data_IF_564927478183
#
_entry.id   IF_564927478183
#
_cell.length_a   1.000
_cell.length_b   1.000
_cell.length_c   1.000
_cell.angle_alpha   90.00
_cell.angle_beta   90.00
_cell.angle_gamma   90.00
#
_symmetry.space_group_name_H-M   'P 1'
#
loop_
_entity.id
_entity.type
_entity.pdbx_description
1 polymer ?
#
# COMPACT_ATOMS: atom_id res chain seq x y z
N UNK A 1 -17.42 1.30 21.19
CA UNK A 1 -16.74 2.04 21.00
C UNK A 1 -16.35 2.39 19.43
N UNK A 2 -16.20 3.31 18.37
CA UNK A 2 -15.40 2.61 17.08
C UNK A 2 -13.96 2.59 17.40
N UNK A 3 -13.21 2.24 16.29
CA UNK A 3 -12.03 2.16 16.45
C UNK A 3 -11.15 3.74 16.18
N UNK A 4 -11.92 4.10 14.97
CA UNK A 4 -11.62 5.75 14.78
C UNK A 4 -12.37 6.73 15.24
N UNK A 5 -11.67 7.87 15.25
CA UNK A 5 -12.57 8.87 15.42
C UNK A 5 -12.86 9.42 13.64
N UNK A 6 -13.53 10.23 13.64
CA UNK A 6 -14.25 10.80 11.99
C UNK A 6 -13.36 11.83 11.91
N UNK A 7 -12.33 12.12 12.17
CA UNK A 7 -10.95 13.05 11.84
C UNK A 7 -9.62 12.34 11.57
N UNK A 8 -9.86 10.80 11.99
CA UNK A 8 -8.68 10.15 11.80
C UNK A 8 -9.18 9.57 10.20
N UNK A 9 -10.65 9.00 10.08
CA UNK A 9 -10.83 8.88 9.38
C UNK A 9 -11.16 9.87 7.77
N UNK A 10 -11.27 11.27 8.05
CA UNK A 10 -10.79 12.04 6.97
C UNK A 10 -9.19 12.37 6.52
N UNK A 11 -8.40 12.12 7.97
CA UNK A 11 -7.10 12.00 7.69
C UNK A 11 -6.62 11.00 6.57
N UNK A 12 -6.73 9.82 7.23
CA UNK A 12 -6.72 8.99 6.29
C UNK A 12 -7.06 9.18 4.52
N UNK A 13 -8.66 9.25 4.47
CA UNK A 13 -9.20 9.92 3.05
C UNK A 13 -8.31 10.70 2.52
N UNK A 14 -7.57 12.13 3.50
CA UNK A 14 -7.41 12.84 2.66
C UNK A 14 -6.27 13.07 2.04
N UNK A 15 -5.19 12.15 2.71
CA UNK A 15 -3.74 12.10 3.05
C UNK A 15 -3.47 11.03 1.64
N UNK A 16 -4.48 9.84 1.65
CA UNK A 16 -4.49 9.24 0.21
C UNK A 16 -5.74 8.50 -0.02
N UNK A 17 -6.73 9.11 -1.30
CA UNK A 17 -7.71 8.78 -1.09
C UNK A 17 -7.77 7.36 -2.16
N UNK A 18 -7.03 7.29 -2.61
CA UNK A 18 -7.14 5.61 -3.77
C UNK A 18 -6.06 4.87 -2.83
N UNK A 19 -6.02 4.85 -1.67
CA UNK A 19 -5.66 4.06 -0.71
C UNK A 19 -6.19 3.23 0.36
N UNK A 20 -8.05 3.89 0.34
CA UNK A 20 -9.12 4.06 1.09
C UNK A 20 -9.75 2.86 0.43
N UNK A 21 -10.08 1.49 1.16
CA UNK A 21 -11.36 0.96 0.41
C UNK A 21 -12.01 0.73 1.71
N UNK A 22 -13.52 0.33 1.34
CA UNK A 22 -14.58 -0.26 1.42
C UNK A 22 -15.02 -1.17 0.77
N UNK A 23 -15.79 -1.90 1.74
CA UNK A 23 -16.55 -3.12 1.15
C UNK A 23 -17.95 -2.71 1.21
N UNK A 24 -19.06 -3.44 0.07
CA UNK A 24 -20.02 -3.23 0.31
C UNK A 24 -20.57 -4.58 0.04
N UNK A 25 -21.96 -4.79 1.01
CA UNK A 25 -22.76 -5.88 0.70
C UNK A 25 -24.36 -5.18 0.41
N UNK A 26 -25.09 -5.20 -0.26
CA UNK A 26 -26.29 -4.58 -0.24
C UNK A 26 -26.49 -3.32 0.04
N UNK A 27 -25.62 -2.76 -0.28
CA UNK A 27 -25.38 -1.01 -0.12
C UNK A 27 -24.82 -0.95 1.49
N UNK A 28 -24.80 -1.62 2.07
CA UNK A 28 -24.12 -1.23 3.72
C UNK A 28 -22.27 -1.53 3.52
N UNK A 29 -21.94 -0.48 4.21
CA UNK A 29 -20.47 -0.86 4.10
C UNK A 29 -19.99 -2.21 5.25
N UNK A 30 -19.59 -3.02 4.94
CA UNK A 30 -19.23 -4.16 5.41
C UNK A 30 -17.55 -4.73 5.87
N UNK A 31 -16.70 -3.73 5.59
CA UNK A 31 -15.66 -3.76 5.39
C UNK A 31 -14.88 -2.73 5.31
N UNK A 32 -13.64 -2.38 6.21
CA UNK A 32 -12.65 -1.19 5.29
C UNK A 32 -11.53 -1.44 5.26
N UNK A 33 -10.46 -0.83 4.54
CA UNK A 33 -8.94 -1.09 4.78
C UNK A 33 -7.90 0.34 4.17
N UNK A 34 -7.54 0.68 5.32
CA UNK A 34 -6.48 1.68 4.57
C UNK A 34 -5.17 1.13 4.89
N UNK A 35 -4.36 2.25 4.32
CA UNK A 35 -3.04 2.27 3.23
C UNK A 35 -2.58 3.39 3.25
N UNK A 36 -1.23 3.62 3.05
CA UNK A 36 -0.77 4.77 2.40
C UNK A 36 1.05 4.50 2.08
N UNK A 37 1.02 4.95 0.67
CA UNK A 37 2.98 5.23 1.00
C UNK A 37 3.81 5.69 1.69
N UNK A 38 5.28 4.82 1.74
CA UNK A 38 6.07 4.96 2.76
C UNK A 38 7.41 4.90 2.28
N UNK A 39 8.45 6.02 2.62
CA UNK A 39 9.91 4.96 2.33
C UNK A 39 10.28 3.39 2.78
N UNK A 40 11.08 2.69 1.88
CA UNK A 40 11.83 1.57 2.49
C UNK A 40 12.49 1.50 3.87
N UNK A 41 13.25 2.42 4.02
CA UNK A 41 14.09 2.28 5.34
C UNK A 41 12.79 3.05 6.54
N UNK A 42 12.14 3.27 6.61
CA UNK A 42 10.87 3.58 7.72
C UNK A 42 9.96 2.29 7.66
N UNK A 43 9.55 1.94 6.28
CA UNK A 43 9.09 0.94 6.22
C UNK A 43 9.17 -0.36 7.14
N UNK A 44 10.59 -0.89 7.06
CA UNK A 44 11.39 -1.94 7.52
C UNK A 44 12.16 -1.55 8.66
N UNK A 45 12.59 -0.48 8.78
CA UNK A 45 12.90 -0.19 10.26
C UNK A 45 12.13 -0.16 11.37
N UNK A 46 12.34 -0.32 12.41
CA UNK A 46 11.70 -0.14 13.68
C UNK A 46 10.66 0.88 14.03
N UNK A 47 10.09 0.31 14.26
CA UNK A 47 8.03 1.66 14.53
C UNK A 47 7.38 0.80 15.29
N UNK A 48 6.51 2.09 16.06
CA UNK A 48 5.15 1.46 16.59
C UNK A 48 4.26 2.05 15.84
N UNK A 49 2.80 1.47 15.66
CA UNK A 49 1.80 2.19 15.38
C UNK A 49 1.93 3.43 15.09
N UNK A 50 1.59 3.88 16.62
CA UNK A 50 1.76 5.70 16.49
C UNK A 50 2.34 6.42 15.48
N UNK A 51 3.35 6.12 15.42
CA UNK A 51 4.68 6.73 14.97
C UNK A 51 4.36 6.38 13.30
N UNK A 52 4.63 5.27 13.22
CA UNK A 52 4.00 4.76 11.47
C UNK A 52 3.28 5.31 11.00
N UNK A 53 1.59 5.59 11.64
CA UNK A 53 0.56 6.49 11.09
C UNK A 53 0.63 7.52 11.47
N UNK A 54 1.02 8.04 12.19
CA UNK A 54 0.85 9.76 12.47
C UNK A 54 -0.21 9.59 13.18
N UNK A 55 -0.24 8.98 14.56
CA UNK A 55 -1.68 8.93 15.55
C UNK A 55 -2.88 8.53 14.63
N UNK A 56 -2.66 7.26 13.73
CA UNK A 56 -4.06 7.01 12.85
C UNK A 56 -4.65 8.19 12.03
N UNK A 57 -3.96 8.90 11.57
CA UNK A 57 -4.43 10.25 10.45
C UNK A 57 -3.58 9.68 9.04
N UNK A 58 -3.13 8.26 9.24
CA UNK A 58 -2.52 8.23 7.90
C UNK A 58 -1.50 9.63 7.90
N UNK A 59 -0.86 10.53 8.60
CA UNK A 59 -0.24 11.58 8.42
C UNK A 59 1.18 11.16 7.75
N UNK A 60 1.64 10.33 8.05
CA UNK A 60 3.22 9.56 7.03
C UNK A 60 3.10 9.26 5.72
N UNK A 61 2.71 9.76 5.09
CA UNK A 61 1.89 9.41 3.51
C UNK A 61 2.97 10.14 3.09
N UNK A 62 3.47 9.31 2.17
CA UNK A 62 4.81 9.97 1.48
C UNK A 62 4.66 9.48 -0.05
N UNK A 63 4.16 10.38 -1.04
CA UNK A 63 3.99 10.75 -2.62
C UNK A 63 5.14 9.92 -3.33
N UNK A 64 6.26 10.01 -2.71
CA UNK A 64 7.54 9.30 -3.32
C UNK A 64 7.83 8.26 -2.85
N UNK A 65 7.01 8.00 -1.91
CA UNK A 65 7.35 6.06 -1.19
C UNK A 65 7.32 5.14 -1.80
N UNK A 66 8.46 4.21 -2.31
CA UNK A 66 8.69 3.03 -2.98
C UNK A 66 7.50 1.52 -2.55
N UNK A 67 6.99 1.58 -1.09
CA UNK A 67 6.65 0.72 -0.01
C UNK A 67 4.92 1.18 -0.23
N UNK A 68 4.28 0.04 0.04
CA UNK A 68 2.87 0.37 0.25
C UNK A 68 2.93 -0.15 1.89
N UNK A 69 2.46 0.77 2.77
CA UNK A 69 2.09 0.32 4.40
C UNK A 69 1.04 0.20 4.42
N UNK A 70 0.29 -1.31 4.82
CA UNK A 70 -0.50 -1.64 4.85
C UNK A 70 -1.46 -1.68 6.75
N UNK A 71 -2.16 -0.01 6.42
CA UNK A 71 -2.60 0.49 8.15
C UNK A 71 -3.80 -0.61 8.66
N UNK A 72 -4.48 -0.78 8.24
CA UNK A 72 -5.56 -1.47 8.66
C UNK A 72 -6.55 -2.13 7.87
N UNK A 73 -7.14 -3.52 8.55
CA UNK A 73 -8.15 -4.12 8.05
C UNK A 73 -9.34 -4.44 8.31
N UNK A 74 -10.41 -4.08 8.71
CA UNK A 74 -11.52 -4.62 9.32
C UNK A 74 -12.84 -5.04 8.55
N UNK A 75 -13.31 -6.25 8.89
CA UNK A 75 -14.41 -6.66 8.43
C UNK A 75 -15.25 -6.86 9.26
N UNK A 76 -16.64 -6.55 9.33
CA UNK A 76 -17.84 -6.90 10.35
C UNK A 76 -17.99 -7.78 10.82
N UNK A 77 -17.84 -8.04 12.15
CA UNK A 77 -18.17 -9.49 12.51
C UNK A 77 -19.18 -10.44 12.08
N UNK A 78 -20.67 -9.50 11.51
CA UNK A 78 -21.75 -10.48 11.01
C UNK A 78 -21.87 -10.88 9.60
N UNK A 79 -20.52 -10.32 9.05
CA UNK A 79 -20.23 -11.09 7.21
C UNK A 79 -19.30 -11.96 7.37
N UNK A 80 -18.29 -12.42 8.25
CA UNK A 80 -17.54 -13.05 8.77
C UNK A 80 -17.87 -14.14 7.48
N UNK A 81 -16.70 -14.99 6.88
CA UNK A 81 -16.96 -16.28 5.85
C UNK A 81 -17.04 -15.78 4.25
N UNK A 82 -17.53 -14.20 4.15
CA UNK A 82 -17.73 -14.40 2.80
C UNK A 82 -16.53 -14.02 2.15
N UNK A 83 -15.35 -13.93 2.49
CA UNK A 83 -14.43 -13.79 2.26
C UNK A 83 -13.77 -12.35 2.01
N UNK A 84 -14.84 -11.64 2.44
CA UNK A 84 -14.17 -9.95 2.25
C UNK A 84 -12.99 -9.34 2.67
N UNK A 85 -12.38 -9.86 3.73
CA UNK A 85 -11.18 -9.51 3.81
C UNK A 85 -9.99 -9.91 3.33
N UNK A 86 -10.10 -11.22 2.19
CA UNK A 86 -9.42 -11.75 0.92
C UNK A 86 -9.34 -10.78 -0.04
N UNK A 87 -10.37 -9.56 -0.19
CA UNK A 87 -11.03 -9.47 -1.24
C UNK A 87 -10.44 -8.13 -1.01
N UNK A 88 -10.44 -7.25 -0.15
CA UNK A 88 -9.40 -5.85 0.80
C UNK A 88 -7.91 -6.54 0.44
N UNK A 89 -7.74 -7.50 0.62
CA UNK A 89 -6.00 -7.83 0.20
C UNK A 89 -5.74 -7.86 -1.11
N UNK A 90 -6.57 -8.15 -1.74
CA UNK A 90 -6.26 -8.28 -3.40
C UNK A 90 -6.39 -6.83 -4.01
N UNK A 91 -7.34 -5.87 -3.11
CA UNK A 91 -7.48 -4.60 -3.63
C UNK A 91 -5.78 -4.11 -3.52
N UNK A 92 -5.50 -4.61 -2.37
CA UNK A 92 -4.69 -3.41 -1.77
C UNK A 92 -2.89 -3.69 -2.83
N UNK A 93 -3.01 -5.34 -3.19
CA UNK A 93 -2.10 -5.35 -3.78
C UNK A 93 -2.04 -5.33 -5.32
N UNK A 94 -3.20 -5.50 -6.00
CA UNK A 94 -3.94 -4.32 -7.20
C UNK A 94 -3.28 -3.17 -7.37
N UNK A 95 -3.80 -2.19 -6.29
CA UNK A 95 -3.23 -1.06 -6.12
C UNK A 95 -1.42 -0.78 -5.80
N UNK A 96 -0.93 -2.05 -5.10
CA UNK A 96 0.97 -1.69 -5.25
C UNK A 96 1.36 -2.54 -5.96
N UNK A 97 0.86 -3.14 -6.99
CA UNK A 97 0.96 -3.05 -8.47
C UNK A 97 1.07 -2.43 -9.88
N UNK A 98 -0.71 -1.63 -9.59
CA UNK A 98 -0.76 -0.60 -10.10
C UNK A 98 0.14 0.93 -9.83
N UNK A 99 0.89 1.12 -9.01
CA UNK A 99 1.21 2.34 -8.52
C UNK A 99 2.85 2.08 -8.90
N UNK A 100 3.25 0.90 -9.61
CA UNK A 100 5.06 0.17 -9.18
C UNK A 100 5.62 0.35 -8.17
N UNK A 101 5.09 -0.27 -7.12
CA UNK A 101 5.55 0.01 -5.95
C UNK A 101 6.27 -1.49 -5.85
N UNK A 102 7.16 -1.14 -5.18
CA UNK A 102 8.19 -2.29 -4.67
C UNK A 102 7.20 -4.11 -3.53
N UNK A 103 6.07 -3.22 -2.91
CA UNK A 103 5.29 -4.37 -2.30
C UNK A 103 4.83 -3.78 -1.45
N UNK A 104 3.84 -4.47 -0.33
CA UNK A 104 3.48 -3.84 0.66
C UNK A 104 4.00 -4.35 1.96
N UNK A 105 3.99 -3.62 3.16
CA UNK A 105 4.38 -4.00 4.09
C UNK A 105 3.53 -3.19 5.42
N UNK A 106 3.73 -4.29 6.56
CA UNK A 106 2.59 -3.64 7.86
C UNK A 106 3.16 -4.77 8.53
N UNK A 107 2.75 -4.26 9.50
CA UNK A 107 2.88 -4.76 11.81
C UNK A 107 1.50 -5.42 11.96
N UNK A 108 0.76 -7.36 11.35
CA UNK A 108 0.46 -8.01 11.43
C UNK A 108 -0.07 -8.84 12.77
N UNK A 109 -1.29 -8.43 13.54
CA UNK A 109 -1.23 -9.07 14.78
C UNK A 109 -1.15 -10.37 15.14
N UNK A 110 -1.23 -10.70 16.02
CA UNK A 110 -0.82 -12.15 16.83
C UNK A 110 -1.61 -12.75 17.98
N UNK A 111 -2.96 -12.77 17.92
CA UNK A 111 -4.01 -12.35 18.78
C UNK A 111 -3.65 -13.49 20.47
N UNK A 112 -3.04 -14.48 19.87
CA UNK A 112 -2.76 -16.04 20.59
C UNK A 112 -1.24 -15.74 21.39
N UNK A 113 -0.64 -14.43 21.48
CA UNK A 113 0.76 -14.74 22.16
C UNK A 113 0.63 -14.01 23.25
N UNK A 114 0.11 -13.57 24.17
CA UNK A 114 -0.21 -12.99 25.35
C UNK A 114 -0.93 -13.85 26.32
N UNK A 115 -1.29 -15.08 25.59
CA UNK A 115 -2.27 -16.19 26.28
C UNK A 115 -1.10 -17.57 26.64
N UNK A 116 0.19 -17.51 25.55
CA UNK A 116 1.52 -18.12 25.74
C UNK A 116 2.50 -18.33 25.93
N UNK A 117 2.52 -16.23 26.30
CA UNK A 117 3.92 -15.71 26.21
C UNK A 117 5.03 -16.53 27.16
N UNK A 118 4.42 -17.04 28.50
CA UNK A 118 4.86 -17.83 29.73
C UNK A 118 5.25 -19.07 28.73
N UNK A 119 5.27 -19.65 27.82
CA UNK A 119 5.05 -20.98 27.85
C UNK A 119 6.35 -20.62 26.33
N UNK A 120 6.39 -19.70 25.90
CA UNK A 120 7.14 -19.45 24.21
C UNK A 120 8.28 -18.59 24.49
N UNK A 121 8.18 -17.58 25.83
CA UNK A 121 9.08 -16.83 25.92
C UNK A 121 9.37 -15.70 25.41
N UNK A 122 9.30 -15.81 24.13
CA UNK A 122 9.43 -14.37 23.23
C UNK A 122 8.45 -14.28 22.02
N UNK A 123 8.06 -12.52 22.08
CA UNK A 123 7.19 -12.95 20.41
C UNK A 123 7.51 -13.13 18.97
N UNK A 124 9.27 -13.47 18.87
CA UNK A 124 9.73 -13.85 18.25
C UNK A 124 10.01 -15.44 17.51
N UNK A 125 10.27 -16.30 18.97
CA UNK A 125 9.62 -17.39 19.18
C UNK A 125 8.20 -17.78 18.69
N UNK A 126 7.24 -17.07 19.23
CA UNK A 126 5.93 -17.20 18.86
C UNK A 126 5.62 -17.27 17.63
N UNK A 127 5.85 -16.10 16.57
CA UNK A 127 5.73 -15.76 15.03
C UNK A 127 6.66 -17.12 14.34
N UNK A 128 7.46 -17.43 14.77
CA UNK A 128 8.61 -18.43 14.36
C UNK A 128 7.38 -20.24 13.99
N UNK A 129 7.19 -20.33 15.94
CA UNK A 129 6.28 -21.47 15.62
C UNK A 129 5.09 -21.27 15.09
N UNK A 130 4.45 -20.37 14.61
CA UNK A 130 3.29 -19.70 13.80
C UNK A 130 3.47 -20.65 12.18
N UNK A 131 4.66 -19.89 11.86
CA UNK A 131 5.39 -20.19 10.72
C UNK A 131 5.94 -21.71 10.23
N UNK A 132 6.07 -21.87 11.19
CA UNK A 132 6.66 -23.74 11.03
C UNK A 132 5.25 -24.97 11.35
N UNK A 133 4.14 -23.83 11.54
CA UNK A 133 3.24 -24.60 11.86
C UNK A 133 3.03 -25.46 12.89
N UNK A 134 3.58 -25.21 14.11
CA UNK A 134 4.00 -25.78 15.38
C UNK A 134 2.44 -24.68 16.12
N UNK A 135 2.31 -23.98 15.83
CA UNK A 135 1.06 -23.42 16.32
C UNK A 135 0.10 -22.62 15.48
N UNK A 136 -1.29 -22.53 16.23
CA UNK A 136 -2.41 -22.15 15.21
C UNK A 136 -2.67 -20.90 16.18
N UNK A 137 -2.60 -19.65 14.75
CA UNK A 137 -3.07 -18.15 15.28
C UNK A 137 -4.01 -17.95 13.73
N UNK A 138 -4.78 -17.21 14.06
CA UNK A 138 -6.06 -17.24 13.22
C UNK A 138 -5.90 -16.38 11.83
N UNK A 139 -4.77 -15.07 12.53
CA UNK A 139 -4.88 -13.42 12.27
C UNK A 139 -3.33 -13.88 11.50
N UNK A 140 -2.85 -14.13 11.96
CA UNK A 140 -0.85 -14.33 11.49
C UNK A 140 -0.89 -15.89 10.47
N UNK A 141 -1.92 -16.79 10.43
CA UNK A 141 -2.51 -17.89 9.75
C UNK A 141 -2.71 -16.91 8.49
N UNK A 142 -3.73 -15.81 8.35
CA UNK A 142 -4.60 -15.80 7.14
C UNK A 142 -3.91 -15.01 6.68
N UNK A 143 -3.01 -14.21 7.22
CA UNK A 143 -1.99 -13.26 6.35
C UNK A 143 -0.99 -13.95 5.66
N UNK A 144 -0.36 -14.48 6.33
CA UNK A 144 0.31 -16.19 5.28
C UNK A 144 -0.04 -16.82 4.52
N UNK A 145 -1.04 -17.00 4.64
CA UNK A 145 -2.09 -17.79 3.36
C UNK A 145 -2.30 -16.85 2.19
N UNK A 146 -2.64 -15.73 2.89
CA UNK A 146 -2.52 -14.39 1.60
C UNK A 146 -1.26 -14.34 0.89
N UNK A 147 -0.22 -14.80 1.26
CA UNK A 147 1.56 -14.55 0.52
C UNK A 147 2.15 -13.65 1.58
N UNK A 148 1.83 -13.18 2.06
CA UNK A 148 2.66 -12.70 2.81
C UNK A 148 3.69 -13.30 3.55
N UNK A 149 5.13 -13.02 3.81
CA UNK A 149 6.63 -13.11 4.23
C UNK A 149 6.67 -12.74 5.69
N UNK A 150 7.46 -13.73 6.53
CA UNK A 150 7.77 -12.66 7.94
C UNK A 150 9.12 -12.40 7.91
N UNK A 151 8.75 -11.06 7.66
CA UNK A 151 10.22 -10.26 7.49
C UNK A 151 10.84 -10.18 9.28
N UNK A 152 9.92 -9.76 10.13
CA UNK A 152 10.59 -9.61 11.30
C UNK A 152 8.90 -9.69 12.44
N UNK A 153 9.77 -9.01 13.48
CA UNK A 153 8.59 -8.37 14.75
C UNK A 153 8.64 -7.27 15.18
N UNK A 154 7.76 -6.23 15.10
CA UNK A 154 7.58 -4.63 15.81
C UNK A 154 7.33 -5.11 17.45
N UNK A 155 8.73 -5.18 17.98
CA UNK A 155 8.13 -5.46 19.70
C UNK A 155 7.55 -3.48 19.75
N UNK A 156 6.81 -3.82 20.87
CA UNK A 156 5.96 -2.39 21.44
C UNK A 156 5.29 -1.82 20.30
N UNK A 157 5.00 -2.19 19.73
CA UNK A 157 4.17 -1.93 18.06
C UNK A 157 2.76 -1.16 18.57
N UNK A 158 1.91 -1.78 19.19
CA UNK A 158 0.71 -1.25 19.72
C UNK A 158 0.20 -1.93 21.49
N UNK A 159 0.72 -0.83 22.55
CA UNK A 159 0.95 -1.41 23.89
C UNK A 159 -0.85 -1.36 23.92
N UNK A 160 -1.62 -1.19 23.46
CA UNK A 160 -3.38 -1.55 23.34
C UNK A 160 -3.77 -2.92 23.75
N UNK A 161 -3.11 -3.47 22.46
CA UNK A 161 -3.41 -4.63 22.27
C UNK A 161 -2.60 -5.70 23.03
N UNK A 162 -3.87 -5.66 24.26
CA UNK A 162 -3.47 -6.94 24.72
C UNK A 162 -3.05 -8.84 24.54
N UNK A 163 -3.74 -8.62 23.48
CA UNK A 163 -4.13 -9.93 23.05
C UNK A 163 -2.69 -10.32 22.21
N UNK A 164 -2.20 -9.63 21.82
CA UNK A 164 -0.82 -9.61 20.90
C UNK A 164 0.63 -9.61 21.86
N UNK A 165 0.38 -8.86 23.11
CA UNK A 165 0.93 -8.30 24.34
C UNK A 165 1.86 -6.95 23.65
N UNK A 166 1.35 -6.31 22.92
CA UNK A 166 1.63 -4.86 22.50
C UNK A 166 2.52 -4.98 21.27
N UNK A 167 3.19 -6.44 20.71
CA UNK A 167 3.89 -7.09 19.77
C UNK A 167 3.28 -6.91 18.68
N UNK A 168 3.87 -7.28 17.06
CA UNK A 168 3.15 -7.51 15.81
C UNK A 168 3.76 -8.21 14.81
N UNK A 169 3.65 -9.40 14.73
CA UNK A 169 4.76 -9.70 13.12
C UNK A 169 4.44 -8.91 12.40
N UNK A 170 5.91 -8.51 11.80
CA UNK A 170 6.64 -7.67 10.86
C UNK A 170 6.33 -8.58 9.31
N UNK A 171 5.55 -8.55 8.27
CA UNK A 171 4.75 -8.77 7.51
C UNK A 171 5.40 -8.04 6.19
N UNK A 172 5.62 -9.18 4.81
CA UNK A 172 6.12 -8.48 3.94
C UNK A 172 5.05 -9.04 2.87
N UNK A 173 4.75 -8.45 1.58
CA UNK A 173 4.58 -9.09 0.42
C UNK A 173 5.26 -8.20 -0.64
N UNK A 174 6.29 -8.90 -2.09
CA UNK A 174 6.69 -8.16 -2.36
C UNK A 174 6.14 -8.26 -3.89
N UNK A 175 5.76 -7.59 -4.23
CA UNK A 175 4.98 -7.39 -5.85
C UNK A 175 6.33 -8.92 -6.87
N UNK A 176 5.27 -9.47 -7.52
CA UNK A 176 6.36 -9.94 -8.26
C UNK A 176 6.62 -9.52 -9.74
N UNK A 177 5.69 -8.54 -9.83
CA UNK A 177 5.35 -7.70 -11.39
C UNK A 177 6.50 -6.39 -11.02
N UNK A 178 7.36 -6.41 -10.31
CA UNK A 178 8.20 -5.20 -9.59
C UNK A 178 9.10 -4.91 -10.71
N UNK A 179 9.66 -4.45 -11.14
CA UNK A 179 11.03 -4.37 -11.89
C UNK A 179 11.71 -3.18 -11.39
N UNK A 180 12.98 -3.99 -10.81
CA UNK A 180 14.12 -2.43 -10.46
C UNK A 180 14.30 -1.69 -11.45
N UNK A 181 14.30 -0.07 -11.38
CA UNK A 181 15.20 0.64 -12.53
C UNK A 181 16.39 0.36 -12.59
N UNK A 182 17.26 -0.38 -13.58
CA UNK A 182 18.32 -0.60 -13.90
C UNK A 182 19.16 0.58 -13.08
N UNK A 183 19.82 -0.04 -12.26
CA UNK A 183 21.03 1.14 -11.24
C UNK A 183 21.26 2.28 -12.73
N UNK A 184 21.13 3.47 -13.07
CA UNK A 184 21.17 3.71 -13.91
C UNK A 184 22.84 4.37 -13.43
N UNK A 185 23.41 3.49 -14.44
CA UNK A 185 25.25 3.55 -14.74
C UNK A 185 25.17 5.15 -14.52
N UNK A 186 26.62 5.59 -13.79
CA UNK A 186 26.60 6.98 -13.10
C UNK A 186 27.62 7.34 -14.46
N UNK A 187 27.38 7.24 -15.55
CA UNK A 187 27.40 8.08 -16.94
C UNK A 187 26.36 9.60 -16.81
N UNK A 188 27.10 10.54 -16.70
CA UNK A 188 26.23 12.07 -16.74
C UNK A 188 25.37 11.63 -18.09
N UNK A 189 24.24 10.87 -18.10
CA UNK A 189 23.04 10.97 -18.95
C UNK A 189 22.62 12.62 -18.80
N UNK A 190 23.03 13.38 -19.91
CA UNK A 190 22.37 14.27 -20.81
C UNK A 190 21.05 14.57 -20.22
N UNK A 191 20.14 13.34 -20.52
CA UNK A 191 18.76 13.19 -20.29
C UNK A 191 18.18 13.94 -19.04
N UNK A 192 18.05 15.27 -19.01
CA UNK A 192 16.89 15.55 -18.26
C UNK A 192 15.74 14.92 -18.44
N UNK A 193 14.74 14.99 -17.14
CA UNK A 193 13.63 14.27 -16.92
C UNK A 193 12.52 14.80 -18.08
N UNK A 194 11.79 13.72 -18.19
CA UNK A 194 10.66 13.56 -19.44
C UNK A 194 10.06 14.91 -19.36
N UNK A 195 10.87 15.73 -20.20
CA UNK A 195 10.21 17.34 -20.40
C UNK A 195 9.08 17.54 -21.38
N UNK A 196 7.76 17.19 -20.53
CA UNK A 196 6.73 17.23 -21.99
C UNK A 196 6.50 18.39 -22.36
N UNK A 197 7.01 19.53 -23.74
CA UNK A 197 6.72 20.25 -24.17
C UNK A 197 5.32 20.17 -24.86
N UNK A 198 4.41 20.94 -23.91
CA UNK A 198 3.12 21.31 -24.02
C UNK A 198 3.20 22.70 -25.35
N UNK A 199 2.65 22.06 -26.28
CA UNK A 199 2.26 23.54 -27.48
C UNK A 199 0.94 23.77 -27.80
N UNK A 200 0.27 25.11 -27.98
CA UNK A 200 -0.69 25.81 -28.18
C UNK A 200 -0.69 26.27 -29.58
N UNK A 201 -1.50 25.73 -30.40
CA UNK A 201 -1.61 25.94 -32.09
C UNK A 201 -2.89 26.32 -32.57
N UNK A 202 -3.11 27.35 -33.09
CA UNK A 202 -4.25 28.09 -33.57
C UNK A 202 -4.85 27.33 -34.97
N UNK A 203 -5.81 26.64 -34.74
CA UNK A 203 -6.27 26.03 -35.80
C UNK A 203 -6.81 26.82 -36.97
N UNK A 204 -7.70 27.97 -36.90
CA UNK A 204 -7.99 28.89 -37.73
C UNK A 204 -9.47 28.09 -38.27
N UNK A 205 -10.20 27.11 -37.30
CA UNK A 205 -11.17 26.67 -38.01
C UNK A 205 -10.78 25.80 -39.81
N UNK A 206 -10.12 25.79 -40.08
CA UNK A 206 -9.65 25.00 -41.38
C UNK A 206 -10.80 23.55 -41.56
N UNK A 207 -10.97 23.51 -42.42
CA UNK A 207 -12.20 22.49 -42.97
C UNK A 207 -11.18 21.14 -43.08
N UNK A 208 -11.40 20.40 -42.20
CA UNK A 208 -10.73 18.86 -42.65
C UNK A 208 -11.78 18.09 -43.83
N UNK A 209 -11.21 17.32 -44.58
CA UNK A 209 -11.95 16.63 -45.75
C UNK A 209 -11.72 14.69 -45.13
N UNK A 210 -10.36 14.64 -44.76
CA UNK A 210 -10.47 13.31 -44.49
C UNK A 210 -9.82 12.90 -42.91
N UNK A 211 -9.20 11.69 -42.11
CA UNK A 211 -9.14 11.81 -41.47
C UNK A 211 -7.62 12.14 -41.75
N UNK A 212 -6.97 11.52 -43.01
CA UNK A 212 -5.23 11.94 -42.90
C UNK A 212 -4.85 12.87 -43.24
N UNK A 213 -5.42 13.69 -43.52
CA UNK A 213 -5.83 15.17 -43.95
C UNK A 213 -5.29 15.83 -42.25
N UNK A 214 -5.64 15.52 -41.57
CA UNK A 214 -6.28 15.84 -39.85
C UNK A 214 -4.45 15.39 -38.94
N UNK A 215 -4.20 13.92 -39.73
CA UNK A 215 -3.09 13.19 -39.29
C UNK A 215 -1.95 14.18 -39.93
N UNK A 216 -2.10 14.78 -40.86
CA UNK A 216 -0.71 15.35 -41.81
C UNK A 216 -0.30 16.55 -41.16
N UNK A 217 -1.91 17.17 -40.16
CA UNK A 217 -1.81 18.38 -40.28
C UNK A 217 -1.20 18.04 -38.68
N UNK A 218 -1.47 17.37 -37.84
CA UNK A 218 -0.92 17.17 -36.69
C UNK A 218 0.72 16.82 -36.27
N UNK A 219 1.35 16.10 -37.40
CA UNK A 219 2.53 15.88 -37.78
C UNK A 219 3.35 17.02 -37.65
N UNK A 220 2.76 17.92 -38.93
CA UNK A 220 3.22 19.01 -39.20
C UNK A 220 3.57 20.13 -37.93
N UNK A 221 2.47 19.76 -36.82
CA UNK A 221 2.77 21.18 -36.14
C UNK A 221 3.20 20.70 -34.82
N UNK A 222 3.45 19.49 -34.78
CA UNK A 222 4.63 18.28 -33.81
C UNK A 222 6.46 18.71 -34.32
N UNK A 223 6.09 18.47 -35.53
CA UNK A 223 7.28 18.86 -35.92
C UNK A 223 8.13 20.10 -35.95
N UNK A 224 7.41 21.12 -36.53
CA UNK A 224 7.41 22.28 -36.09
C UNK A 224 7.57 22.85 -34.80
N UNK A 225 6.96 22.44 -33.87
CA UNK A 225 7.30 22.27 -32.29
C UNK A 225 8.31 22.25 -32.03
N UNK A 226 8.82 20.74 -32.50
CA UNK A 226 9.95 19.84 -31.84
C UNK A 226 11.51 20.78 -32.18
N UNK A 227 11.49 21.57 -33.43
CA UNK A 227 12.16 22.25 -33.92
C UNK A 227 12.33 23.44 -33.33
N UNK A 228 11.69 23.83 -32.49
CA UNK A 228 11.91 25.29 -31.62
C UNK A 228 12.48 25.05 -30.80
N UNK A 229 13.61 25.81 -30.91
CA UNK A 229 14.78 25.90 -29.72
C UNK A 229 14.06 26.42 -28.06
#
# INVERSE_FOLDING_TARGET
MSAYSADQLRGQINNFPQGQFVATYEDEIVGYCATFRIAEAIAFGPHTWWQITGNGFAARHDPAGDWLYGMEVFVDPDFRGLRIGQRLYAARKALATELHLKGIVFGGRIPGYARRSKKIGSPRAYVDAVAAKNLRDSVLGFQLRNGFEIHGVLENYLPSDKESGGHAAHLVWRDPKYIAPEPVSSRPSNRSVDTVRVSLVQYQQRRLKSFEEFAAQVEYFVDVVADYK
#
